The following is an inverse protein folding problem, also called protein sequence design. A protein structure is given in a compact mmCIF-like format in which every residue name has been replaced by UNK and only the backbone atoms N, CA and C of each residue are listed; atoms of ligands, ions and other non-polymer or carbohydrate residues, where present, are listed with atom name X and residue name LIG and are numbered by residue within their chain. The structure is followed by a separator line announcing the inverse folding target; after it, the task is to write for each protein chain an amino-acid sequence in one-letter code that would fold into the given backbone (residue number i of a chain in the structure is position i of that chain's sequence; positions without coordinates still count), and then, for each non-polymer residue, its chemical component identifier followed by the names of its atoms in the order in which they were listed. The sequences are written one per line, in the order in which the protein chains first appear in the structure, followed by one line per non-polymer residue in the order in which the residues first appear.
data_IF_447170155034
#
_entry.id   IF_447170155034
#
_cell.length_a   1.000
_cell.length_b   1.000
_cell.length_c   1.000
_cell.angle_alpha   90.00
_cell.angle_beta   90.00
_cell.angle_gamma   90.00
#
_symmetry.space_group_name_H-M   'P 1'
#
loop_
_entity.id
_entity.type
_entity.pdbx_description
1 polymer ?
#
# COMPACT_ATOMS: atom_id res chain seq x y z
N UNK A 1 4.58 47.52 -42.94
CA UNK A 1 4.94 45.98 -42.80
C UNK A 1 5.06 45.82 -41.78
N UNK A 2 4.30 44.40 -41.20
CA UNK A 2 4.44 44.06 -39.84
C UNK A 2 5.62 43.68 -39.21
N UNK A 3 5.24 44.62 -37.97
CA UNK A 3 6.90 44.18 -36.89
C UNK A 3 5.86 43.40 -35.49
N UNK A 4 6.33 42.16 -35.50
CA UNK A 4 5.60 41.10 -34.98
C UNK A 4 5.82 41.32 -33.50
N UNK A 5 4.41 40.73 -33.05
CA UNK A 5 3.89 40.59 -31.46
C UNK A 5 4.57 40.06 -30.50
N UNK A 6 4.57 40.98 -29.36
CA UNK A 6 4.77 40.38 -27.56
C UNK A 6 4.38 38.66 -27.66
N UNK A 7 4.89 37.74 -27.15
CA UNK A 7 4.24 37.21 -25.97
C UNK A 7 5.67 35.78 -25.90
N UNK A 8 6.22 36.76 -24.69
CA UNK A 8 6.70 35.70 -24.06
C UNK A 8 5.83 34.52 -23.37
N UNK A 9 6.40 33.41 -24.02
CA UNK A 9 5.91 32.25 -23.12
C UNK A 9 6.58 31.56 -22.72
N UNK A 10 6.45 31.88 -21.47
CA UNK A 10 6.94 31.09 -20.25
C UNK A 10 5.57 29.58 -20.21
N UNK A 11 5.97 28.51 -20.85
CA UNK A 11 5.11 27.40 -20.56
C UNK A 11 6.00 26.72 -19.67
N UNK A 12 5.86 26.50 -18.50
CA UNK A 12 6.07 25.74 -17.26
C UNK A 12 5.19 24.40 -17.31
N UNK A 13 6.14 23.64 -18.18
CA UNK A 13 5.84 21.95 -18.27
C UNK A 13 5.67 21.04 -16.46
N UNK A 14 4.22 21.43 -16.10
CA UNK A 14 3.98 21.19 -14.89
C UNK A 14 3.38 19.41 -14.98
N UNK A 15 3.89 18.52 -15.48
CA UNK A 15 3.87 17.20 -15.64
C UNK A 15 4.00 17.13 -14.32
N UNK A 16 3.16 16.87 -13.22
CA UNK A 16 3.00 16.33 -11.59
C UNK A 16 2.61 15.07 -12.56
N UNK A 17 3.65 14.01 -11.92
CA UNK A 17 3.80 12.62 -12.15
C UNK A 17 3.23 11.79 -11.70
N UNK A 18 1.45 11.86 -12.08
CA UNK A 18 0.41 10.97 -11.56
C UNK A 18 0.84 9.55 -11.91
N UNK A 19 2.09 8.91 -11.25
CA UNK A 19 2.11 7.29 -10.94
C UNK A 19 1.62 6.66 -9.98
N UNK A 20 0.25 6.77 -9.89
CA UNK A 20 -0.91 5.47 -8.80
C UNK A 20 0.30 4.46 -9.03
N UNK A 21 0.89 3.98 -8.00
CA UNK A 21 0.93 2.68 -7.20
C UNK A 21 0.06 1.66 -7.63
N UNK A 22 -0.47 0.35 -7.83
CA UNK A 22 -0.99 -0.78 -7.33
C UNK A 22 -0.20 -2.05 -7.18
N UNK A 23 -0.48 -2.23 -5.59
CA UNK A 23 0.35 -2.89 -5.30
C UNK A 23 -0.20 -3.58 -4.11
N UNK A 24 0.32 -4.86 -3.84
CA UNK A 24 -0.57 -5.54 -2.64
C UNK A 24 0.58 -6.28 -1.84
N UNK A 25 0.95 -6.21 -0.59
CA UNK A 25 2.32 -6.43 0.24
C UNK A 25 1.24 -8.04 0.67
N UNK A 26 1.99 -9.05 -0.18
CA UNK A 26 1.95 -10.33 0.01
C UNK A 26 2.37 -11.25 0.93
N UNK A 27 3.35 -10.88 1.28
CA UNK A 27 4.68 -10.97 2.29
C UNK A 27 5.36 -10.02 3.32
N UNK A 28 5.27 -10.11 4.23
CA UNK A 28 5.90 -8.89 5.26
C UNK A 28 7.32 -9.91 6.20
N UNK A 29 7.96 -9.97 6.71
CA UNK A 29 8.89 -10.80 7.66
C UNK A 29 9.54 -9.46 8.17
N UNK A 30 9.52 -9.22 9.73
CA UNK A 30 10.80 -8.72 10.41
C UNK A 30 11.76 -9.32 10.85
N UNK A 31 13.22 -8.78 11.03
CA UNK A 31 14.06 -9.04 10.98
C UNK A 31 14.30 -10.27 12.69
N UNK A 32 13.66 -9.99 13.48
CA UNK A 32 13.34 -10.88 14.75
C UNK A 32 12.43 -11.67 14.47
N UNK A 33 11.87 -11.89 13.18
CA UNK A 33 11.01 -13.23 12.52
C UNK A 33 9.39 -12.86 12.39
N UNK A 34 9.29 -13.82 12.26
CA UNK A 34 7.71 -13.92 12.32
C UNK A 34 7.33 -13.38 10.89
N UNK A 35 5.64 -14.02 10.08
CA UNK A 35 5.59 -13.64 8.63
C UNK A 35 4.04 -12.62 9.30
N UNK A 36 3.84 -12.22 8.04
CA UNK A 36 2.72 -11.66 7.29
C UNK A 36 2.55 -11.22 6.18
N UNK A 37 1.21 -10.29 6.29
CA UNK A 37 0.34 -9.80 4.88
C UNK A 37 -0.01 -8.08 4.92
N UNK A 38 -0.27 -7.45 3.75
CA UNK A 38 -1.69 -6.38 4.28
C UNK A 38 -2.89 -7.21 4.45
N UNK A 39 -3.40 -6.44 5.02
CA UNK A 39 -4.73 -6.78 5.89
C UNK A 39 -5.88 -6.99 4.36
N UNK A 40 -6.64 -8.00 4.46
CA UNK A 40 -7.62 -8.20 3.56
C UNK A 40 -7.39 -9.26 2.60
N UNK A 41 -6.06 -9.63 2.42
CA UNK A 41 -5.06 -10.36 1.56
C UNK A 41 -5.19 -11.92 1.78
N UNK A 42 -5.84 -12.77 0.60
CA UNK A 42 -6.14 -13.51 0.35
C UNK A 42 -4.98 -14.10 -0.59
N UNK A 43 -4.03 -15.48 0.12
CA UNK A 43 -3.17 -15.97 -0.40
C UNK A 43 -3.80 -17.03 -1.13
N UNK A 44 -5.08 -17.22 -1.58
CA UNK A 44 -5.66 -18.32 -2.84
C UNK A 44 -5.82 -17.57 -4.00
N UNK A 45 -5.59 -15.98 -3.72
CA UNK A 45 -5.99 -15.05 -4.91
C UNK A 45 -4.94 -15.36 -5.98
N UNK A 46 -5.16 -16.00 -7.30
CA UNK A 46 -4.46 -16.00 -8.67
C UNK A 46 -3.42 -15.18 -8.63
N UNK A 47 -2.07 -14.55 -8.64
CA UNK A 47 -1.25 -13.42 -9.05
C UNK A 47 -0.85 -13.46 -10.36
N UNK A 48 -1.13 -14.28 -11.01
CA UNK A 48 -0.65 -14.59 -12.35
C UNK A 48 -1.34 -13.51 -13.84
N UNK A 49 -2.43 -12.60 -13.34
CA UNK A 49 -2.16 -11.69 -14.21
C UNK A 49 -3.15 -12.03 -15.83
N UNK A 50 -3.81 -13.52 -15.56
CA UNK A 50 -4.36 -13.65 -16.80
C UNK A 50 -5.79 -13.52 -16.75
N UNK A 51 -6.78 -12.95 -15.78
CA UNK A 51 -7.68 -12.51 -15.88
C UNK A 51 -7.85 -11.58 -14.58
N UNK A 52 -9.05 -10.32 -15.56
CA UNK A 52 -8.98 -8.95 -14.62
C UNK A 52 -10.07 -9.50 -13.34
N UNK A 53 -10.60 -10.57 -13.11
CA UNK A 53 -11.42 -11.21 -12.02
C UNK A 53 -10.94 -12.73 -11.78
N UNK A 54 -10.40 -12.90 -11.25
CA UNK A 54 -10.03 -12.73 -9.59
C UNK A 54 -8.89 -11.95 -9.07
N UNK A 55 -7.31 -11.22 -10.33
CA UNK A 55 -6.71 -11.16 -9.57
C UNK A 55 -6.08 -9.90 -8.61
N UNK A 56 -7.55 -9.17 -8.62
CA UNK A 56 -6.60 -7.78 -7.45
C UNK A 56 -7.95 -7.35 -7.04
N UNK A 57 -8.81 -8.48 -5.99
CA UNK A 57 -10.21 -8.24 -5.30
C UNK A 57 -9.61 -8.23 -4.10
N UNK A 58 -8.72 -8.14 -3.84
CA UNK A 58 -7.95 -8.44 -2.10
C UNK A 58 -6.75 -7.45 -1.76
N UNK A 59 -6.52 -6.35 -2.87
CA UNK A 59 -5.90 -5.24 -2.78
C UNK A 59 -6.18 -4.57 -2.06
N UNK A 60 -5.82 -3.97 -0.69
CA UNK A 60 -6.68 -2.73 -0.24
C UNK A 60 -6.16 -1.58 -0.82
N UNK A 61 -7.55 -0.67 -0.78
CA UNK A 61 -7.51 0.54 -1.04
C UNK A 61 -7.83 1.46 0.00
N UNK A 62 -7.54 2.40 0.50
CA UNK A 62 -7.78 3.81 0.91
C UNK A 62 -8.83 4.65 0.08
N UNK A 63 -10.11 4.12 0.05
CA UNK A 63 -11.07 5.03 -0.86
C UNK A 63 -12.33 4.50 -0.39
N UNK A 64 -13.53 5.45 0.07
CA UNK A 64 -14.78 4.79 0.32
C UNK A 64 -14.72 5.19 2.05
N UNK A 65 -15.66 5.18 2.43
CA UNK A 65 -15.99 5.36 4.10
C UNK A 65 -14.48 5.00 5.05
N UNK A 66 -13.73 3.28 4.57
CA UNK A 66 -12.45 3.19 4.93
C UNK A 66 -11.10 3.62 4.53
N UNK A 67 -11.34 4.81 3.52
CA UNK A 67 -9.83 5.71 3.26
C UNK A 67 -9.45 6.47 3.95
N UNK A 68 -9.66 7.21 5.31
CA UNK A 68 -8.75 7.66 6.66
C UNK A 68 -8.56 6.66 7.48
N UNK A 69 -8.69 5.31 7.17
CA UNK A 69 -8.45 4.43 8.47
C UNK A 69 -7.32 3.42 7.61
N UNK A 70 -8.73 1.40 7.58
CA UNK A 70 -8.09 0.73 7.31
C UNK A 70 -7.63 0.35 5.92
N UNK A 71 -8.72 1.27 4.84
CA UNK A 71 -8.89 0.86 3.76
C UNK A 71 -9.86 -0.05 3.49
N UNK A 72 -10.26 -0.38 2.36
CA UNK A 72 -11.51 -1.76 2.06
C UNK A 72 -10.32 -2.69 0.98
N UNK A 73 -11.20 -4.15 0.88
CA UNK A 73 -11.07 -4.47 -0.59
C UNK A 73 -12.23 -4.96 -1.42
N UNK A 74 -12.30 -5.12 -2.95
CA UNK A 74 -13.06 -5.16 -3.55
C UNK A 74 -13.94 -6.42 -2.94
N UNK A 75 -13.31 -7.27 -2.46
CA UNK A 75 -13.69 -8.70 -1.97
C UNK A 75 -14.71 -8.50 -0.74
N UNK A 76 -13.43 -8.16 0.51
CA UNK A 76 -13.95 -8.36 1.83
C UNK A 76 -14.78 -6.87 1.72
N UNK A 77 -14.39 -5.83 1.21
CA UNK A 77 -15.01 -4.60 2.03
C UNK A 77 -14.10 -4.01 2.82
N UNK A 78 -14.91 -2.83 3.96
CA UNK A 78 -13.95 -2.38 4.46
C UNK A 78 -12.92 -3.39 6.13
N UNK A 79 -11.68 -3.06 5.44
CA UNK A 79 -10.86 -3.94 6.74
C UNK A 79 -10.95 -3.34 8.52
N UNK A 80 -11.42 -4.64 9.20
CA UNK A 80 -11.23 -4.74 10.08
C UNK A 80 -10.02 -5.17 11.14
N UNK A 81 -9.45 -4.22 12.19
CA UNK A 81 -7.80 -4.55 11.78
C UNK A 81 -8.13 -5.68 13.20
N UNK A 82 -8.91 -6.18 13.80
CA UNK A 82 -8.73 -7.35 14.74
C UNK A 82 -9.36 -8.56 14.34
N UNK A 83 -9.70 -8.51 13.47
CA UNK A 83 -10.30 -9.71 12.75
C UNK A 83 -9.50 -9.83 11.81
N UNK A 84 -9.23 -9.11 10.57
CA UNK A 84 -7.87 -9.05 9.90
C UNK A 84 -6.45 -9.73 10.11
N UNK A 85 -6.08 -8.49 11.33
CA UNK A 85 -5.13 -9.33 11.99
C UNK A 85 -5.00 -10.75 12.96
N UNK A 86 -5.91 -11.47 13.14
CA UNK A 86 -6.56 -12.56 13.39
C UNK A 86 -6.17 -13.44 12.41
N UNK A 87 -6.66 -12.94 11.03
CA UNK A 87 -6.69 -14.05 9.65
C UNK A 87 -5.22 -14.21 9.34
N UNK A 88 -4.59 -12.61 9.15
CA UNK A 88 -3.66 -13.03 9.00
C UNK A 88 -2.01 -14.11 9.81
N UNK A 89 -2.55 -13.41 10.90
CA UNK A 89 -1.69 -14.46 12.35
C UNK A 89 -1.86 -16.18 11.75
N UNK A 90 -3.32 -16.67 11.40
CA UNK A 90 -3.96 -17.88 11.20
C UNK A 90 -3.32 -18.14 10.18
N UNK A 91 -3.04 -17.38 8.84
CA UNK A 91 -2.26 -17.39 7.24
C UNK A 91 -0.69 -17.66 7.42
N UNK A 92 -0.09 -17.02 8.70
CA UNK A 92 1.29 -16.96 8.76
C UNK A 92 2.20 -17.57 9.77
N UNK A 93 1.61 -18.46 10.40
CA UNK A 93 1.98 -19.35 11.57
C UNK A 93 2.27 -18.80 12.85
N UNK A 94 1.09 -17.91 13.03
CA UNK A 94 0.94 -17.51 15.03
C UNK A 94 1.59 -16.01 15.40
N UNK A 95 2.57 -15.65 14.99
CA UNK A 95 3.38 -14.82 15.23
C UNK A 95 3.34 -13.42 13.85
N UNK A 96 3.01 -11.98 13.97
CA UNK A 96 3.04 -10.96 13.20
C UNK A 96 4.68 -10.91 13.20
N UNK A 97 5.29 -10.39 11.58
CA UNK A 97 6.84 -9.80 11.98
C UNK A 97 7.21 -9.11 13.47
N UNK A 98 8.19 -9.51 13.47
CA UNK A 98 9.05 -8.69 14.48
C UNK A 98 10.05 -8.12 14.54
N UNK A 99 10.46 -6.83 15.18
CA UNK A 99 11.11 -6.11 14.63
C UNK A 99 12.07 -5.88 16.09
N UNK A 100 13.43 -5.63 16.00
CA UNK A 100 14.79 -5.15 17.33
C UNK A 100 14.49 -3.92 17.13
N UNK A 101 15.00 -3.47 17.75
CA UNK A 101 15.17 -2.00 18.59
C UNK A 101 16.47 -1.29 16.78
N UNK A 102 15.77 -0.54 16.14
CA UNK A 102 16.72 -0.19 14.77
C UNK A 102 16.92 -1.06 13.47
N UNK A 103 15.80 -2.21 13.93
CA UNK A 103 15.51 -3.19 13.05
C UNK A 103 14.82 -2.72 11.82
N UNK A 104 14.61 -4.22 10.96
CA UNK A 104 13.30 -3.81 9.38
C UNK A 104 12.65 -4.73 9.60
N UNK A 105 11.54 -4.31 8.89
CA UNK A 105 10.35 -5.65 8.11
C UNK A 105 10.72 -4.85 6.54
N UNK A 106 11.37 -6.52 5.87
CA UNK A 106 11.44 -6.74 4.77
C UNK A 106 10.11 -7.06 4.34
N UNK A 107 9.60 -6.58 3.20
CA UNK A 107 8.40 -6.88 2.47
C UNK A 107 7.93 -7.31 0.81
N UNK A 108 7.22 -8.09 0.84
CA UNK A 108 7.25 -8.36 -0.82
C UNK A 108 6.18 -7.94 -1.11
N UNK A 109 5.90 -7.26 -2.33
CA UNK A 109 5.05 -6.17 -2.71
C UNK A 109 4.83 -6.79 -4.15
N UNK A 110 3.96 -7.75 -4.49
CA UNK A 110 2.89 -7.95 -5.89
C UNK A 110 2.41 -6.75 -6.66
N UNK A 111 3.18 -6.09 -7.60
CA UNK A 111 2.60 -5.27 -9.17
C UNK A 111 1.45 -5.72 -9.61
N UNK A 112 0.26 -5.25 -9.68
CA UNK A 112 -0.59 -5.77 -9.87
C UNK A 112 -0.94 -5.59 -11.35
N UNK A 113 -1.01 -4.38 -11.91
CA UNK A 113 -0.55 -3.89 -13.31
C UNK A 113 0.52 -3.35 -14.35
N UNK A 114 0.55 -3.07 -15.07
CA UNK A 114 1.90 -2.78 -15.40
C UNK A 114 2.48 -0.96 -15.38
N UNK A 115 1.47 -0.32 -15.20
CA UNK A 115 1.60 0.87 -14.25
C UNK A 115 1.98 1.65 -12.93
N UNK A 116 1.63 0.14 -12.14
CA UNK A 116 1.24 0.06 -11.11
C UNK A 116 2.92 0.14 -10.17
N UNK A 117 3.68 0.43 -11.22
CA UNK A 117 5.29 0.03 -10.31
C UNK A 117 5.55 1.11 -8.86
N UNK A 118 5.04 2.37 -8.69
CA UNK A 118 5.08 3.36 -7.57
C UNK A 118 5.19 4.49 -8.00
N UNK A 119 5.47 5.77 -7.36
CA UNK A 119 6.48 5.69 -6.09
C UNK A 119 5.17 4.94 -5.07
N UNK A 120 5.97 4.56 -3.88
CA UNK A 120 5.16 4.11 -2.86
C UNK A 120 5.93 4.70 -1.39
N UNK A 121 4.79 5.32 -0.51
CA UNK A 121 5.72 5.64 0.67
C UNK A 121 4.80 5.05 1.47
N UNK A 122 5.72 4.50 2.14
CA UNK A 122 5.12 3.83 3.86
C UNK A 122 4.54 4.70 4.90
N UNK A 123 3.83 4.57 5.74
CA UNK A 123 3.09 4.83 6.90
C UNK A 123 3.28 4.01 7.76
N UNK A 124 3.66 4.54 8.95
CA UNK A 124 3.09 3.81 10.54
C UNK A 124 1.98 4.46 11.69
N UNK A 125 0.77 3.75 11.47
CA UNK A 125 0.09 4.02 12.82
C UNK A 125 0.46 2.60 13.71
N UNK A 126 1.19 3.63 14.75
CA UNK A 126 1.94 2.99 16.54
C UNK A 126 0.87 2.31 17.19
N UNK A 127 -0.53 2.85 17.48
CA UNK A 127 -1.16 2.77 18.22
C UNK A 127 -2.73 1.94 17.55
N UNK A 128 -2.30 1.47 16.62
CA UNK A 128 -3.37 0.65 15.68
C UNK A 128 -4.85 0.89 15.69
N UNK A 129 -4.98 2.17 16.07
CA UNK A 129 -5.97 2.60 15.61
C UNK A 129 -6.35 3.48 14.55
N UNK A 130 -5.54 3.57 13.32
CA UNK A 130 -5.89 3.92 12.06
C UNK A 130 -6.13 5.69 12.00
N UNK A 131 -5.98 6.23 13.41
CA UNK A 131 -6.53 7.80 12.84
C UNK A 131 -5.26 8.21 12.92
N UNK A 132 -3.93 8.43 12.93
CA UNK A 132 -2.81 9.08 13.14
C UNK A 132 -1.87 8.27 12.12
N UNK A 133 -1.22 8.36 11.20
CA UNK A 133 -0.08 7.90 10.33
C UNK A 133 1.20 8.85 10.40
N UNK A 134 2.50 8.12 10.62
CA UNK A 134 3.88 8.81 10.35
C UNK A 134 4.43 8.08 9.52
N UNK A 135 5.08 9.19 8.05
CA UNK A 135 5.99 8.65 7.74
C UNK A 135 7.43 7.87 8.25
N UNK A 136 6.93 6.43 7.53
CA UNK A 136 8.18 5.47 7.98
C UNK A 136 9.68 6.15 6.73
N UNK A 137 11.10 6.43 7.64
CA UNK A 137 11.99 7.27 7.34
C UNK A 137 12.69 5.84 6.20
N UNK A 138 12.93 6.21 5.16
CA UNK A 138 13.23 5.91 3.80
C UNK A 138 14.62 4.50 3.88
N UNK A 139 14.36 4.13 5.17
CA UNK A 139 15.01 2.87 5.64
C UNK A 139 15.35 2.82 6.98
N UNK A 140 14.19 2.30 7.53
CA UNK A 140 13.14 1.89 9.08
C UNK A 140 12.04 1.21 8.81
N UNK A 141 11.86 0.19 9.35
CA UNK A 141 10.96 -0.29 10.37
C UNK A 141 9.42 -0.27 9.83
N UNK A 142 8.97 -1.54 9.53
CA UNK A 142 7.40 -1.62 9.47
C UNK A 142 6.37 -2.46 10.29
N UNK A 143 5.65 -2.36 10.99
CA UNK A 143 5.06 -3.05 12.29
C UNK A 143 3.99 -3.27 11.14
N UNK A 144 3.51 -4.70 11.61
CA UNK A 144 2.14 -5.27 10.77
C UNK A 144 1.20 -4.14 11.07
N UNK A 145 0.92 -2.87 10.10
CA UNK A 145 -0.53 -2.66 9.83
C UNK A 145 -1.04 -1.77 8.57
N UNK A 146 0.32 -2.27 7.69
CA UNK A 146 0.97 -1.19 6.79
C UNK A 146 0.16 -1.84 5.56
N UNK A 147 -1.06 -1.34 5.38
CA UNK A 147 -1.83 -1.63 4.00
C UNK A 147 -0.97 -0.20 2.61
N UNK A 148 -0.02 -0.72 2.05
CA UNK A 148 0.47 0.33 1.05
C UNK A 148 -0.85 0.20 -0.14
N UNK A 149 -1.63 1.17 0.07
CA UNK A 149 -2.72 1.50 -0.73
C UNK A 149 -2.64 3.29 -0.94
N UNK A 150 -2.47 3.41 -2.23
CA UNK A 150 -2.97 4.80 -2.93
C UNK A 150 -2.89 5.71 -1.85
N UNK A 151 -2.16 6.82 -1.63
CA UNK A 151 -2.47 8.06 -1.61
C UNK A 151 -2.47 9.26 -2.65
N UNK A 152 -3.06 8.89 -3.99
CA UNK A 152 -3.50 9.54 -4.66
C UNK A 152 -4.94 9.95 -4.35
N UNK A 153 -4.80 11.58 -3.70
CA UNK A 153 -5.97 11.87 -3.83
C UNK A 153 -7.01 11.57 -4.96
N UNK A 154 -8.44 11.43 -4.92
CA UNK A 154 -9.05 11.73 -5.81
C UNK A 154 -10.78 12.05 -4.57
#
# INVERSE_FOLDING_TARGET
MVAYSSFITFGILAVAELVAGHGAIIAATGDAGGKGSALGIDPSTPRDGTRRRPFQQDTTRFAGDAADTFGETLEGGDNDPESGTSAILAQNGGTLPQISAGGQVQMTLHQVNADGAGPYTCMINADATGTTWTKASNHHSLSTADNISDLGHR
#
